data_IF_371860969973
#
_entry.id   IF_371860969973
#
_cell.length_a   1.000
_cell.length_b   1.000
_cell.length_c   1.000
_cell.angle_alpha   90.00
_cell.angle_beta   90.00
_cell.angle_gamma   90.00
#
_symmetry.space_group_name_H-M   'P 1'
#
loop_
_entity.id
_entity.type
_entity.pdbx_description
1 polymer ?
#
# COMPACT_ATOMS: atom_id res chain seq x y z
N UNK A 1 9.38 22.27 5.20
CA UNK A 1 11.14 21.32 5.05
C UNK A 1 10.70 20.39 6.47
N UNK A 2 10.67 19.09 6.14
CA UNK A 2 10.14 18.17 7.03
C UNK A 2 10.76 16.50 6.66
N UNK A 3 10.45 15.96 7.36
CA UNK A 3 10.73 14.44 7.27
C UNK A 3 9.72 13.73 6.64
N UNK A 4 9.71 13.04 5.98
CA UNK A 4 8.69 12.22 4.82
C UNK A 4 9.61 10.40 4.95
N UNK A 5 8.02 9.48 4.42
CA UNK A 5 8.43 8.58 4.50
C UNK A 5 8.02 7.83 2.90
N UNK A 6 9.07 7.29 2.14
CA UNK A 6 8.22 6.51 1.02
C UNK A 6 8.63 5.03 1.38
N UNK A 7 7.15 3.88 0.90
CA UNK A 7 6.64 2.93 1.04
C UNK A 7 7.33 1.93 -0.60
N UNK A 8 7.64 1.45 -0.71
CA UNK A 8 7.43 0.70 -2.27
C UNK A 8 7.44 -0.92 -1.84
N UNK A 9 5.52 -1.15 -2.24
CA UNK A 9 5.38 -2.17 -2.13
C UNK A 9 6.07 -3.30 -2.93
N UNK A 10 6.30 -2.94 -4.34
CA UNK A 10 7.03 -4.05 -5.04
C UNK A 10 7.85 -5.07 -4.50
N UNK A 11 8.65 -4.01 -3.34
CA UNK A 11 9.86 -4.45 -2.14
C UNK A 11 9.83 -5.34 -1.57
N UNK A 12 8.06 -5.22 -0.36
CA UNK A 12 7.64 -5.38 0.75
C UNK A 12 7.06 -6.94 0.39
N UNK A 13 8.03 -7.92 0.96
CA UNK A 13 8.03 -9.30 0.88
C UNK A 13 6.87 -9.75 2.41
N UNK A 14 6.12 -9.20 2.89
CA UNK A 14 5.81 -9.31 4.12
C UNK A 14 6.09 -10.10 5.44
N UNK A 15 7.54 -9.64 5.54
CA UNK A 15 8.01 -10.73 6.89
C UNK A 15 7.45 -9.95 7.99
N UNK A 16 6.75 -8.73 7.95
CA UNK A 16 6.04 -7.96 9.40
C UNK A 16 7.19 -7.81 10.16
N UNK A 17 9.01 -7.41 9.55
CA UNK A 17 9.33 -6.96 10.44
C UNK A 17 9.42 -5.53 11.30
N UNK A 18 8.79 -4.69 10.17
CA UNK A 18 8.79 -3.26 10.53
C UNK A 18 7.67 -3.39 11.64
N UNK A 19 6.55 -3.71 11.25
CA UNK A 19 5.35 -4.29 13.08
C UNK A 19 5.95 -4.75 14.24
N UNK A 20 7.07 -5.82 14.15
CA UNK A 20 7.45 -6.08 15.28
C UNK A 20 8.41 -5.76 15.78
N UNK A 21 9.56 -4.44 15.24
CA UNK A 21 10.17 -3.79 15.58
C UNK A 21 9.58 -2.18 15.75
N UNK A 22 8.81 -1.94 15.96
CA UNK A 22 7.71 -0.83 16.25
C UNK A 22 6.74 -1.19 17.86
N UNK A 23 6.92 -2.45 17.60
CA UNK A 23 6.49 -3.52 19.14
C UNK A 23 7.90 -3.38 20.19
N UNK A 24 8.69 -4.06 19.68
CA UNK A 24 10.04 -3.92 20.38
C UNK A 24 10.17 -2.23 20.93
N UNK A 25 10.52 -1.18 20.20
CA UNK A 25 10.20 -0.05 20.40
C UNK A 25 9.89 0.51 21.99
N UNK A 26 8.36 0.27 21.54
CA UNK A 26 7.44 1.10 22.18
C UNK A 26 6.57 0.29 23.16
N UNK A 27 6.86 -1.07 23.22
CA UNK A 27 6.11 -1.66 24.02
C UNK A 27 6.95 -1.95 25.44
N UNK A 28 6.19 -1.60 26.47
CA UNK A 28 7.37 -1.53 27.79
C UNK A 28 8.23 -0.38 27.87
N UNK A 29 8.59 0.37 27.02
CA UNK A 29 9.22 1.49 26.85
C UNK A 29 8.23 2.94 26.92
N UNK A 30 8.52 3.99 28.18
CA UNK A 30 8.14 4.99 27.91
C UNK A 30 9.04 5.81 27.56
N UNK A 31 8.65 6.75 25.99
CA UNK A 31 9.12 7.81 25.60
C UNK A 31 8.61 9.66 25.96
N UNK A 32 7.85 9.71 26.91
CA UNK A 32 7.72 11.35 27.16
C UNK A 32 8.51 12.07 26.89
N UNK A 33 8.42 13.24 26.27
CA UNK A 33 6.74 13.62 25.94
C UNK A 33 6.49 13.28 24.44
N UNK A 34 7.41 12.43 23.96
CA UNK A 34 6.97 11.65 22.73
C UNK A 34 6.02 11.06 22.52
N UNK A 35 5.97 9.59 23.37
CA UNK A 35 5.23 8.43 23.33
C UNK A 35 4.96 7.94 24.75
N UNK A 36 3.61 7.52 25.31
CA UNK A 36 4.30 6.50 26.56
C UNK A 36 3.85 5.12 25.76
N UNK A 37 4.02 3.94 26.89
CA UNK A 37 4.33 2.40 26.25
C UNK A 37 3.07 2.45 25.36
N UNK A 38 3.09 1.62 24.11
CA UNK A 38 2.41 0.79 23.70
C UNK A 38 1.77 -0.28 24.29
N UNK A 39 0.77 -1.06 24.42
CA UNK A 39 0.26 -1.79 24.70
C UNK A 39 0.60 -3.21 23.59
N UNK A 40 0.77 -4.08 24.69
CA UNK A 40 1.71 -5.24 24.09
C UNK A 40 0.33 -6.01 22.84
N UNK A 41 -0.90 -6.18 23.12
CA UNK A 41 -1.73 -6.62 21.97
C UNK A 41 -2.70 -5.79 21.73
N UNK A 42 -3.36 -5.92 20.55
CA UNK A 42 -4.31 -5.03 19.65
C UNK A 42 -4.27 -3.78 18.84
N UNK A 43 -2.97 -2.83 19.70
CA UNK A 43 -2.59 -1.76 18.88
C UNK A 43 -1.11 -1.69 17.67
N UNK A 44 -1.82 -1.32 16.86
CA UNK A 44 -0.10 -1.70 15.69
C UNK A 44 -0.17 -0.28 14.71
N UNK A 45 0.76 0.33 15.39
CA UNK A 45 1.41 1.78 14.95
C UNK A 45 1.77 1.71 13.37
N UNK A 46 2.08 0.51 12.85
CA UNK A 46 2.15 0.22 11.63
C UNK A 46 1.79 -1.33 11.75
N UNK A 47 0.60 -1.54 10.94
CA UNK A 47 -0.14 -2.50 11.27
C UNK A 47 0.32 -3.27 9.67
N UNK A 48 0.36 -3.72 8.89
CA UNK A 48 0.33 -4.78 7.82
C UNK A 48 -1.14 -5.74 7.71
N UNK A 49 -0.82 -5.45 6.22
CA UNK A 49 -2.06 -6.33 6.43
C UNK A 49 -1.72 -6.95 4.83
N UNK A 50 -2.22 -8.78 4.63
CA UNK A 50 -1.90 -8.83 3.69
C UNK A 50 -3.38 -9.23 3.03
N UNK A 51 -3.05 -8.91 1.98
CA UNK A 51 -4.21 -8.58 0.63
C UNK A 51 -4.02 -9.55 -0.58
N UNK A 52 -4.77 -10.94 -0.39
CA UNK A 52 -4.84 -11.83 -1.50
C UNK A 52 -5.74 -11.40 -2.39
N UNK A 53 -4.90 -11.58 -3.89
CA UNK A 53 -5.61 -11.35 -4.99
C UNK A 53 -5.55 -12.15 -6.09
N UNK A 54 -6.50 -11.98 -6.98
CA UNK A 54 -7.00 -13.26 -8.05
C UNK A 54 -7.49 -13.92 -7.53
N UNK A 55 -7.36 -15.32 -8.17
CA UNK A 55 -8.05 -16.29 -7.79
C UNK A 55 -7.23 -17.77 -8.68
N UNK A 56 -7.22 -18.96 -7.67
CA UNK A 56 -6.62 -19.89 -7.74
C UNK A 56 -6.64 -20.52 -9.59
N UNK A 57 -5.47 -20.76 -9.77
CA UNK A 57 -4.22 -20.57 -9.91
C UNK A 57 -3.49 -19.02 -10.15
N UNK A 58 -4.13 -18.41 -10.22
CA UNK A 58 -3.59 -16.92 -10.71
C UNK A 58 -3.53 -15.76 -9.76
N UNK A 59 -2.85 -15.97 -8.17
CA UNK A 59 -2.94 -15.29 -7.32
C UNK A 59 -1.49 -14.28 -6.98
N UNK A 60 -1.78 -13.13 -6.05
CA UNK A 60 -1.12 -12.41 -6.20
C UNK A 60 -1.07 -11.92 -4.56
N UNK A 61 -0.19 -12.23 -3.59
CA UNK A 61 -0.46 -11.28 -2.46
C UNK A 61 0.17 -9.72 -2.30
N UNK A 62 -0.57 -8.66 -1.91
CA UNK A 62 -0.15 -7.42 -1.10
C UNK A 62 0.18 -6.74 0.23
N UNK A 63 1.29 -6.32 0.10
CA UNK A 63 1.41 -6.29 2.11
C UNK A 63 1.28 -4.41 2.00
N UNK A 64 -0.18 -4.23 2.98
CA UNK A 64 -0.86 -2.73 2.97
C UNK A 64 -0.20 -2.79 3.97
N UNK A 65 0.23 -1.41 4.59
CA UNK A 65 0.76 -0.93 5.32
C UNK A 65 -0.17 0.13 6.18
N UNK A 66 -0.69 -0.06 6.96
CA UNK A 66 -1.55 1.18 8.03
C UNK A 66 -0.25 1.97 8.96
N UNK A 67 -0.61 2.62 8.99
CA UNK A 67 0.60 4.18 9.12
C UNK A 67 0.31 5.25 9.19
N UNK A 68 0.56 6.00 10.19
CA UNK A 68 0.26 7.58 10.35
C UNK A 68 0.61 8.28 9.16
N UNK A 69 0.05 8.97 8.31
CA UNK A 69 0.42 9.57 7.52
C UNK A 69 1.04 11.50 6.99
N UNK A 70 1.39 11.66 8.80
CA UNK A 70 2.15 12.85 9.16
C UNK A 70 1.23 13.89 8.53
N UNK A 71 0.44 13.51 7.80
CA UNK A 71 -0.05 15.18 7.45
C UNK A 71 0.03 16.49 7.24
N UNK A 72 0.28 17.24 6.50
CA UNK A 72 0.70 18.64 6.47
C UNK A 72 -0.52 19.52 7.21
N UNK A 73 -1.77 19.73 6.44
CA UNK A 73 -2.84 19.99 6.93
C UNK A 73 -3.99 18.57 7.72
N UNK A 74 -3.27 18.18 8.76
CA UNK A 74 -4.07 16.99 9.86
C UNK A 74 -5.44 17.36 10.13
N UNK A 75 -6.53 16.69 9.96
CA UNK A 75 -7.83 17.13 10.48
C UNK A 75 -8.04 16.43 12.23
N UNK A 76 -6.61 15.48 12.51
CA UNK A 76 -7.04 15.32 13.93
C UNK A 76 -6.28 16.01 14.59
N UNK A 77 -5.24 17.13 14.43
CA UNK A 77 -5.09 18.52 14.91
C UNK A 77 -6.44 19.38 15.27
N UNK A 78 -6.76 19.74 14.48
CA UNK A 78 -8.55 20.41 14.71
C UNK A 78 -9.49 19.84 15.48
N UNK A 79 -9.30 18.78 15.46
CA UNK A 79 -10.65 17.72 16.43
C UNK A 79 -10.04 17.38 17.57
N UNK A 80 -8.50 17.90 18.23
CA UNK A 80 -8.33 17.49 19.54
C UNK A 80 -8.50 19.06 20.20
N UNK A 81 -9.90 18.94 21.33
CA UNK A 81 -10.27 20.04 22.00
C UNK A 81 -9.66 20.09 22.96
N UNK A 82 -8.42 18.93 23.63
CA UNK A 82 -7.18 19.23 24.92
C UNK A 82 -5.65 19.87 24.15
N UNK A 83 -5.97 20.41 23.23
CA UNK A 83 -4.62 20.71 22.05
C UNK A 83 -3.73 19.85 22.31
N UNK A 84 -3.61 18.48 22.38
CA UNK A 84 -3.05 17.44 22.64
C UNK A 84 -1.83 17.36 21.17
N UNK A 85 -2.14 17.62 20.39
CA UNK A 85 -1.58 17.25 18.88
C UNK A 85 -1.30 18.02 18.48
N UNK A 86 -0.11 18.48 17.91
CA UNK A 86 0.66 19.01 17.17
C UNK A 86 1.73 18.55 15.80
N UNK A 87 1.51 19.98 15.27
CA UNK A 87 2.75 19.45 13.78
C UNK A 87 3.96 19.88 14.44
N UNK A 88 5.27 19.22 14.65
CA UNK A 88 6.50 19.81 14.82
C UNK A 88 7.37 20.51 13.44
N UNK A 89 8.10 21.18 13.31
CA UNK A 89 8.55 22.30 12.51
C UNK A 89 9.38 21.03 11.46
N UNK A 90 10.24 20.07 11.78
CA UNK A 90 10.09 18.63 11.13
C UNK A 90 9.01 17.87 9.76
N UNK A 91 7.83 18.43 10.77
CA UNK A 91 6.66 18.08 10.38
C UNK A 91 5.71 17.07 10.40
N UNK A 92 7.05 16.26 12.08
CA UNK A 92 6.25 15.11 12.47
C UNK A 92 4.98 15.20 13.25
N UNK A 93 3.62 15.04 12.98
CA UNK A 93 2.47 15.03 13.66
C UNK A 93 2.82 14.18 15.12
N UNK A 94 2.29 14.69 16.65
CA UNK A 94 2.88 14.36 17.42
C UNK A 94 1.54 14.19 18.30
N UNK A 95 1.23 13.20 19.15
CA UNK A 95 -0.18 13.16 20.48
C UNK A 95 1.02 13.63 21.84
N UNK A 96 0.79 14.67 22.43
CA UNK A 96 1.25 14.41 23.34
C UNK A 96 0.66 13.64 24.87
N UNK A 97 1.21 12.77 25.13
CA UNK A 97 0.25 12.39 26.22
C UNK A 97 -0.16 12.53 27.01
N UNK A 98 1.20 13.10 27.82
CA UNK A 98 0.59 14.46 29.23
C UNK A 98 -0.76 15.28 29.26
N UNK A 99 -0.55 16.13 27.40
CA UNK A 99 -1.77 16.83 27.56
C UNK A 99 -3.36 15.94 26.59
N UNK A 100 -2.96 14.82 26.29
CA UNK A 100 -4.42 14.22 26.09
C UNK A 100 -5.14 13.80 27.12
N UNK A 101 -6.52 14.23 27.16
CA UNK A 101 -7.44 13.99 27.57
C UNK A 101 -8.45 13.02 27.36
N UNK A 102 -8.09 11.57 26.48
CA UNK A 102 -8.89 10.68 25.51
C UNK A 102 -10.36 10.94 25.58
N UNK A 103 -10.29 11.76 24.91
CA UNK A 103 -11.56 12.41 23.87
C UNK A 103 -12.22 11.71 22.95
N UNK A 104 -11.46 10.62 21.87
CA UNK A 104 -11.53 10.27 21.09
C UNK A 104 -11.52 10.67 19.94
N UNK A 105 -11.33 11.93 20.06
CA UNK A 105 -12.38 12.70 18.66
C UNK A 105 -11.39 12.53 17.28
N UNK A 106 -9.98 12.21 18.13
CA UNK A 106 -8.79 12.52 16.36
C UNK A 106 -9.23 10.93 15.86
N UNK A 107 -9.46 10.01 16.43
CA UNK A 107 -9.83 8.63 16.02
C UNK A 107 -10.82 8.94 14.56
N UNK A 108 -12.07 9.90 14.94
CA UNK A 108 -12.86 9.42 14.07
C UNK A 108 -12.60 10.89 13.05
N UNK A 109 -11.58 11.79 13.62
CA UNK A 109 -11.21 12.69 12.10
C UNK A 109 -10.24 12.57 11.61
N UNK A 110 -9.32 10.94 11.36
CA UNK A 110 -8.30 10.55 10.59
C UNK A 110 -9.26 10.20 9.71
N UNK A 111 -8.38 10.53 8.44
CA UNK A 111 -8.87 10.05 7.14
C UNK A 111 -8.46 8.74 6.77
N UNK A 112 -7.51 8.14 7.39
CA UNK A 112 -7.21 6.85 7.21
C UNK A 112 -7.22 5.65 8.23
N UNK A 113 -7.97 4.24 7.59
CA UNK A 113 -8.46 3.75 8.96
C UNK A 113 -7.38 2.98 9.42
N UNK A 114 -7.75 3.14 10.80
CA UNK A 114 -6.98 2.19 11.77
C UNK A 114 -5.47 2.80 12.07
N UNK A 115 -5.53 4.12 11.68
CA UNK A 115 -3.87 4.27 12.23
C UNK A 115 -3.46 5.25 13.72
N UNK A 116 -4.80 5.93 13.97
CA UNK A 116 -4.99 6.22 15.47
C UNK A 116 -5.42 5.26 16.15
N UNK A 117 -5.35 4.80 17.44
CA UNK A 117 -5.39 4.27 18.38
C UNK A 117 -6.15 4.50 19.90
N UNK A 118 -7.01 3.79 20.29
CA UNK A 118 -7.04 4.33 21.92
C UNK A 118 -6.26 3.02 22.87
N UNK A 119 -5.42 3.67 23.49
CA UNK A 119 -4.95 3.08 24.78
C UNK A 119 -6.51 2.60 26.03
N UNK A 120 -7.33 2.13 26.25
CA UNK A 120 -7.72 2.43 27.28
C UNK A 120 -7.35 2.42 29.13
N UNK A 121 -6.07 1.18 29.11
CA UNK A 121 -5.17 1.61 30.20
C UNK A 121 -4.63 2.99 30.68
N UNK A 122 -4.07 3.77 29.50
CA UNK A 122 -3.75 5.55 29.79
C UNK A 122 -4.65 6.09 29.34
N UNK A 123 -6.12 5.97 28.83
CA UNK A 123 -7.27 7.14 28.63
C UNK A 123 -6.07 7.97 27.98
N UNK A 124 -5.38 7.86 26.70
CA UNK A 124 -4.67 8.21 25.36
C UNK A 124 -5.14 8.01 24.13
N UNK A 125 -5.13 8.73 23.20
CA UNK A 125 -5.13 8.22 21.78
C UNK A 125 -3.38 8.16 21.84
N UNK A 126 -3.40 7.23 20.59
CA UNK A 126 -1.91 6.65 20.30
C UNK A 126 -1.49 6.37 18.73
N UNK A 127 -0.39 6.79 18.16
CA UNK A 127 -0.29 6.18 17.01
C UNK A 127 1.32 6.32 16.59
N UNK A 128 1.66 6.37 15.19
CA UNK A 128 2.93 6.14 14.91
C UNK A 128 3.55 7.93 15.39
N UNK A 129 4.69 7.99 15.84
CA UNK A 129 5.42 9.22 15.96
C UNK A 129 6.73 9.28 15.06
N UNK A 130 6.98 8.56 13.87
CA UNK A 130 7.99 8.26 13.34
C UNK A 130 9.72 8.18 14.17
N UNK A 131 8.97 7.70 15.20
CA UNK A 131 10.55 7.24 16.26
C UNK A 131 11.07 8.64 16.48
N UNK A 132 10.23 9.81 16.59
CA UNK A 132 10.67 11.15 17.09
C UNK A 132 11.82 11.41 18.38
N UNK A 133 11.85 10.21 19.25
CA UNK A 133 12.63 10.16 20.16
C UNK A 133 14.08 10.11 19.30
N UNK A 134 14.14 8.93 18.44
CA UNK A 134 15.39 8.69 18.09
C UNK A 134 16.18 9.50 17.47
N UNK A 135 14.95 10.22 16.17
CA UNK A 135 15.67 10.97 15.09
C UNK A 135 16.09 12.54 16.43
N UNK A 136 15.31 12.48 17.53
CA UNK A 136 15.67 14.03 18.37
C UNK A 136 17.29 13.13 18.98
N UNK A 137 17.86 11.52 19.46
CA UNK A 137 18.75 11.73 19.64
C UNK A 137 20.03 11.08 18.74
N UNK A 138 19.80 11.44 17.40
CA UNK A 138 21.01 11.50 16.88
C UNK A 138 20.72 10.14 15.71
N UNK A 139 19.52 9.60 15.77
CA UNK A 139 19.14 8.56 14.75
C UNK A 139 19.05 9.51 13.40
N UNK A 140 19.31 8.27 12.32
CA UNK A 140 19.11 8.99 10.85
C UNK A 140 18.19 8.32 10.18
N UNK A 141 16.93 7.25 11.17
CA UNK A 141 15.70 6.90 10.43
C UNK A 141 15.13 5.89 11.89
N UNK A 142 13.22 5.99 11.54
CA UNK A 142 12.65 5.07 12.63
C UNK A 142 12.76 3.46 12.66
N UNK A 143 12.56 2.89 13.62
CA UNK A 143 12.78 1.64 13.61
C UNK A 143 12.10 0.58 12.49
N UNK A 144 10.55 0.87 11.51
CA UNK A 144 10.22 0.30 10.72
C UNK A 144 11.24 0.48 9.49
N UNK A 145 11.96 1.14 9.27
CA UNK A 145 13.48 1.40 8.00
C UNK A 145 14.15 0.50 8.58
N UNK A 146 15.00 0.90 9.56
CA UNK A 146 16.14 -0.04 9.70
C UNK A 146 16.14 -1.51 9.95
N UNK A 147 14.92 -1.93 10.14
CA UNK A 147 14.50 -3.25 10.57
C UNK A 147 14.11 -4.05 9.04
N UNK A 148 14.29 -3.21 8.23
CA UNK A 148 13.61 -3.39 6.55
C UNK A 148 14.49 -4.42 6.18
N UNK A 149 14.45 -5.35 5.54
CA UNK A 149 15.49 -6.20 5.03
C UNK A 149 15.67 -6.29 3.21
N UNK A 150 14.68 -5.55 2.84
CA UNK A 150 14.28 -5.64 1.35
C UNK A 150 14.16 -4.08 1.03
N UNK A 151 14.56 -3.13 2.09
CA UNK A 151 14.74 -1.55 1.41
C UNK A 151 13.29 -0.99 1.12
N UNK A 152 12.49 -1.96 1.21
CA UNK A 152 11.09 -1.39 1.04
C UNK A 152 10.55 -0.19 1.41
N UNK A 153 11.20 0.43 2.83
CA UNK A 153 10.41 1.54 2.82
C UNK A 153 12.09 2.61 3.61
N UNK A 154 11.71 3.67 3.07
CA UNK A 154 13.17 4.66 2.87
C UNK A 154 12.61 6.45 3.85
N UNK A 155 13.07 6.62 4.77
CA UNK A 155 12.84 7.62 5.26
C UNK A 155 14.38 8.89 5.15
N UNK A 156 14.12 10.10 5.27
CA UNK A 156 14.65 11.35 5.15
C UNK A 156 13.77 12.36 5.09
N UNK A 157 14.87 13.46 4.77
CA UNK A 157 14.59 15.12 4.36
C UNK A 157 13.53 15.02 3.11
N UNK A 158 12.53 15.61 3.11
CA UNK A 158 11.99 15.67 1.60
C UNK A 158 12.96 16.75 0.42
N UNK A 159 13.95 17.26 1.01
CA UNK A 159 14.29 17.91 -0.08
C UNK A 159 15.75 17.25 -0.22
N UNK A 160 16.09 16.18 0.19
CA UNK A 160 17.07 14.92 -0.14
C UNK A 160 16.83 14.57 -1.30
N UNK A 161 18.08 14.73 -2.55
CA UNK A 161 17.99 14.17 -4.02
C UNK A 161 17.70 12.62 -3.76
N UNK A 162 17.49 11.95 -3.28
CA UNK A 162 17.46 10.75 -3.26
C UNK A 162 15.94 10.26 -2.88
N UNK A 163 15.03 10.90 -1.98
CA UNK A 163 14.19 11.12 -1.70
C UNK A 163 13.10 11.48 -2.12
N UNK A 164 13.81 12.90 -2.90
CA UNK A 164 13.26 13.72 -3.91
C UNK A 164 12.77 12.50 -5.17
N UNK A 165 13.80 11.68 -5.86
CA UNK A 165 13.58 10.79 -6.93
C UNK A 165 12.59 9.66 -6.87
N UNK A 166 12.68 9.12 -5.28
CA UNK A 166 11.58 8.31 -4.70
C UNK A 166 10.10 8.81 -5.02
N UNK A 167 9.89 10.04 -4.47
CA UNK A 167 8.88 10.89 -4.00
C UNK A 167 8.02 11.14 -5.87
N UNK A 168 8.92 11.47 -7.17
CA UNK A 168 8.89 11.18 -8.21
C UNK A 168 8.27 10.52 -8.79
N UNK A 169 8.38 9.56 -8.10
CA UNK A 169 7.53 7.77 -9.17
C UNK A 169 6.63 7.31 -7.95
N UNK A 170 6.25 8.14 -6.90
CA UNK A 170 5.31 7.63 -6.01
C UNK A 170 3.45 8.33 -5.97
N UNK A 171 2.77 7.56 -5.33
CA UNK A 171 1.92 7.85 -5.68
C UNK A 171 1.38 7.95 -4.10
N UNK A 172 -0.02 9.16 -3.62
CA UNK A 172 -0.41 9.10 -2.55
C UNK A 172 -1.47 7.40 -1.97
N UNK A 173 -1.50 7.00 -0.82
CA UNK A 173 -2.41 5.98 -0.84
C UNK A 173 -3.92 6.20 -0.75
N UNK A 174 -4.24 7.17 -0.60
CA UNK A 174 -5.60 7.27 -1.59
C UNK A 174 -5.62 8.91 -1.87
N UNK A 175 -5.58 9.29 -3.30
CA UNK A 175 -5.14 10.28 -3.75
C UNK A 175 -6.57 11.15 -4.00
N UNK A 176 -7.60 10.84 -3.60
CA UNK A 176 -9.06 11.64 -3.11
C UNK A 176 -8.75 12.33 -1.80
N UNK A 177 -7.40 12.12 -0.70
CA UNK A 177 -7.49 12.85 0.20
C UNK A 177 -6.00 13.84 0.04
N UNK A 178 -5.79 14.18 -1.33
CA UNK A 178 -4.50 15.11 -1.45
C UNK A 178 -4.58 16.34 -1.04
N UNK A 179 -5.34 16.72 -0.44
CA UNK A 179 -5.72 18.37 0.45
C UNK A 179 -5.47 17.95 1.73
N UNK A 180 -5.41 16.63 2.19
CA UNK A 180 -4.68 16.80 3.62
C UNK A 180 -3.08 16.86 3.77
N UNK A 181 -2.32 16.58 2.44
CA UNK A 181 -1.46 17.01 2.44
C UNK A 181 -0.51 15.86 3.10
N UNK A 182 -0.58 14.48 2.63
CA UNK A 182 0.02 13.05 3.68
C UNK A 182 1.53 13.22 2.95
N UNK A 183 2.44 12.80 4.22
CA UNK A 183 3.58 12.55 4.16
C UNK A 183 4.62 11.14 3.82
N UNK A 184 3.52 10.77 4.14
CA UNK A 184 3.97 9.30 2.91
C UNK A 184 3.98 8.59 1.78
N UNK A 185 4.57 8.19 1.22
CA UNK A 185 4.23 8.43 -0.25
C UNK A 185 4.25 6.70 -0.72
N UNK A 186 4.17 6.13 -1.53
CA UNK A 186 3.89 4.90 -2.12
C UNK A 186 4.24 4.35 -3.56
N UNK A 187 4.92 3.58 -3.64
CA UNK A 187 5.35 3.00 -5.32
C UNK A 187 4.39 1.93 -5.21
N UNK A 188 4.12 1.12 -6.34
CA UNK A 188 3.63 0.35 -6.54
C UNK A 188 2.80 -0.41 -5.73
N UNK A 189 1.75 1.03 -5.56
CA UNK A 189 0.04 0.64 -5.54
C UNK A 189 -1.04 -0.26 -5.68
N UNK A 190 -1.16 -1.34 -5.42
CA UNK A 190 -1.81 -2.54 -5.78
C UNK A 190 -3.24 -1.79 -7.03
N UNK A 191 -2.84 -2.16 -8.72
CA UNK A 191 -3.73 -1.72 -9.81
C UNK A 191 -4.11 -3.02 -10.34
N UNK A 192 -5.60 -2.75 -10.70
CA UNK A 192 -6.40 -4.83 -10.71
C UNK A 192 -5.43 -4.68 -12.01
N UNK A 193 -5.85 -6.62 -12.13
CA UNK A 193 -5.28 -7.41 -13.01
C UNK A 193 -6.15 -8.50 -13.64
N UNK A 194 -5.93 -8.25 -15.14
CA UNK A 194 -6.64 -9.91 -15.37
C UNK A 194 -5.73 -10.83 -15.94
N UNK A 195 -6.00 -12.35 -15.17
CA UNK A 195 -5.02 -13.20 -15.52
C UNK A 195 -5.04 -14.78 -16.32
N UNK A 196 -4.69 -15.55 -16.83
CA UNK A 196 -4.82 -16.29 -17.42
C UNK A 196 -4.24 -17.36 -17.43
N UNK A 197 -4.53 -18.57 -19.33
CA UNK A 197 -3.27 -19.27 -19.60
C UNK A 197 -3.97 -19.45 -20.92
N UNK A 198 -3.09 -19.71 -21.57
CA UNK A 198 -3.98 -19.93 -23.28
C UNK A 198 -3.27 -21.40 -23.55
N UNK A 199 -4.01 -22.52 -24.45
CA UNK A 199 -3.34 -23.73 -24.82
C UNK A 199 -3.85 -23.68 -25.87
N UNK A 200 -3.13 -24.77 -26.89
CA UNK A 200 -3.34 -25.21 -28.19
C UNK A 200 -4.71 -26.37 -27.71
N UNK A 201 -5.55 -26.50 -28.06
CA UNK A 201 -6.73 -27.09 -27.90
C UNK A 201 -6.72 -28.91 -28.81
N UNK A 202 -5.97 -28.52 -29.91
CA UNK A 202 -5.90 -29.91 -30.94
C UNK A 202 -4.74 -30.35 -30.53
N UNK A 203 -3.41 -29.83 -30.14
CA UNK A 203 -2.25 -30.21 -29.57
C UNK A 203 -2.36 -30.44 -28.31
N UNK A 204 -2.85 -30.23 -27.38
CA UNK A 204 -3.12 -30.14 -25.98
C UNK A 204 -1.67 -29.80 -25.19
N UNK A 205 -1.15 -28.51 -25.60
CA UNK A 205 -0.10 -28.14 -25.25
C UNK A 205 -0.17 -26.57 -25.15
N UNK A 206 0.56 -25.64 -24.23
CA UNK A 206 0.63 -24.62 -23.40
C UNK A 206 0.90 -23.66 -24.61
N UNK A 207 0.07 -22.70 -24.63
CA UNK A 207 0.86 -21.77 -26.22
C UNK A 207 1.66 -20.67 -25.48
N UNK A 208 2.47 -20.63 -26.43
CA UNK A 208 3.36 -19.52 -25.82
C UNK A 208 3.04 -18.64 -27.12
N UNK A 209 3.55 -17.31 -26.75
CA UNK A 209 3.65 -16.28 -27.98
C UNK A 209 2.17 -15.53 -28.42
N UNK A 210 0.88 -15.70 -27.45
CA UNK A 210 -0.15 -15.37 -27.86
C UNK A 210 -0.33 -14.23 -27.60
N UNK A 211 -0.93 -13.19 -28.47
CA UNK A 211 -1.30 -12.06 -27.70
C UNK A 211 -2.47 -11.77 -27.00
N UNK A 212 -2.51 -11.28 -26.09
CA UNK A 212 -3.88 -11.11 -25.39
C UNK A 212 -3.77 -10.22 -24.78
N UNK A 213 -5.38 -9.23 -25.64
CA UNK A 213 -5.01 -7.74 -25.40
C UNK A 213 -6.59 -7.46 -24.74
N UNK A 214 -7.14 -6.91 -23.65
CA UNK A 214 -8.11 -6.39 -22.86
C UNK A 214 -7.90 -4.59 -23.23
N UNK A 215 -9.65 -4.59 -23.21
CA UNK A 215 -10.19 -3.24 -23.94
C UNK A 215 -11.27 -2.92 -23.22
N UNK A 216 -11.02 -2.05 -22.42
CA UNK A 216 -11.74 -1.21 -21.40
C UNK A 216 -13.04 -1.00 -22.43
N UNK A 217 -14.24 -1.28 -21.97
CA UNK A 217 -15.71 -1.07 -22.99
C UNK A 217 -15.88 0.22 -22.52
N UNK A 218 -15.48 1.07 -21.37
CA UNK A 218 -16.14 2.65 -21.19
C UNK A 218 -15.11 3.40 -21.62
N UNK A 219 -13.62 3.28 -20.76
CA UNK A 219 -12.70 4.03 -21.63
C UNK A 219 -12.07 3.92 -22.91
N UNK A 220 -12.01 3.01 -23.05
CA UNK A 220 -11.80 2.58 -24.50
C UNK A 220 -9.63 2.33 -24.44
N UNK A 221 -9.70 2.47 -22.95
CA UNK A 221 -7.96 1.91 -22.57
C UNK A 221 -8.02 0.46 -22.90
N UNK A 222 -6.59 0.24 -23.17
CA UNK A 222 -6.14 -1.38 -24.27
C UNK A 222 -4.74 -1.62 -22.74
N UNK A 223 -4.94 -2.98 -22.61
CA UNK A 223 -3.42 -3.51 -22.27
C UNK A 223 -3.15 -4.67 -22.51
N UNK A 224 -1.90 -4.64 -23.34
CA UNK A 224 -1.68 -6.25 -24.06
C UNK A 224 -0.67 -6.80 -22.80
N UNK A 225 -0.47 -8.37 -23.41
CA UNK A 225 0.40 -9.24 -22.95
C UNK A 225 0.59 -10.34 -23.51
N UNK A 226 1.62 -10.84 -23.99
CA UNK A 226 2.16 -11.99 -24.61
C UNK A 226 2.05 -13.19 -23.84
N UNK A 227 1.58 -14.37 -24.48
CA UNK A 227 1.55 -15.41 -23.18
C UNK A 227 3.29 -16.42 -23.09
N UNK A 228 3.41 -16.55 -21.94
CA UNK A 228 4.74 -17.69 -21.91
C UNK A 228 4.79 -18.79 -22.32
N UNK A 229 6.03 -19.60 -21.79
CA UNK A 229 5.88 -20.50 -22.07
C UNK A 229 5.50 -22.17 -21.63
N UNK A 230 4.99 -21.55 -20.40
CA UNK A 230 3.44 -21.69 -19.55
C UNK A 230 2.18 -21.77 -20.27
N UNK A 231 1.86 -20.78 -21.57
CA UNK A 231 0.89 -20.19 -21.79
C UNK A 231 -0.18 -19.11 -20.86
N UNK A 232 1.15 -18.65 -19.95
CA UNK A 232 0.38 -17.51 -19.01
C UNK A 232 0.65 -16.31 -19.31
N UNK A 233 -0.32 -15.48 -19.29
CA UNK A 233 -0.29 -14.30 -19.07
C UNK A 233 -1.07 -13.19 -18.34
N UNK A 234 -0.34 -11.84 -17.90
CA UNK A 234 -0.93 -10.92 -16.87
C UNK A 234 -1.34 -9.79 -17.67
N UNK A 235 -2.03 -9.01 -16.98
CA UNK A 235 -2.39 -7.57 -17.70
C UNK A 235 -3.05 -6.85 -16.68
N UNK A 236 -1.57 -6.09 -16.10
CA UNK A 236 -1.39 -5.58 -14.54
C UNK A 236 -1.70 -4.45 -15.20
N UNK A 237 -1.84 -3.09 -13.97
CA UNK A 237 -2.12 -1.73 -13.60
C UNK A 237 -3.45 -1.40 -14.51
N UNK A 238 -3.99 -2.24 -14.52
CA UNK A 238 -5.72 -2.09 -15.26
C UNK A 238 -6.93 -0.83 -14.04
N UNK A 239 -7.28 0.29 -14.64
CA UNK A 239 -8.32 0.83 -13.87
C UNK A 239 -9.42 -0.24 -13.98
N UNK A 240 -10.27 0.49 -12.71
CA UNK A 240 -11.38 -0.43 -12.66
C UNK A 240 -12.75 -0.31 -13.90
N UNK A 241 -13.12 -1.62 -14.19
CA UNK A 241 -14.49 -1.66 -14.78
C UNK A 241 -14.31 -2.81 -15.66
N UNK A 242 -14.93 -2.81 -16.90
CA UNK A 242 -15.44 -4.22 -17.89
C UNK A 242 -14.81 -4.43 -18.65
N UNK A 243 -14.34 -5.26 -18.80
CA UNK A 243 -12.90 -5.68 -20.07
C UNK A 243 -13.45 -6.80 -21.06
N UNK A 244 -12.89 -6.62 -22.39
CA UNK A 244 -13.16 -7.54 -23.68
C UNK A 244 -11.84 -8.36 -23.83
N UNK A 245 -11.65 -9.12 -23.78
CA UNK A 245 -10.34 -9.79 -24.03
C UNK A 245 -10.32 -10.25 -25.70
N UNK A 246 -9.28 -9.75 -26.55
CA UNK A 246 -8.88 -10.22 -27.68
C UNK A 246 -7.61 -11.21 -27.56
N UNK A 247 -8.15 -12.46 -28.38
CA UNK A 247 -6.63 -13.44 -27.95
C UNK A 247 -6.11 -13.90 -29.67
N UNK A 248 -5.06 -13.34 -29.89
CA UNK A 248 -4.66 -13.84 -31.33
C UNK A 248 -3.27 -13.93 -31.50
N UNK A 249 -3.02 -15.34 -32.26
CA UNK A 249 -1.55 -16.01 -32.36
C UNK A 249 -1.89 -16.06 -34.58
N UNK A 250 -0.81 -15.66 -34.83
CA UNK A 250 -0.96 -16.16 -36.21
C UNK A 250 -1.17 -18.02 -36.65
N UNK A 251 -1.64 -18.49 -37.54
CA UNK A 251 -2.46 -19.64 -37.55
C UNK A 251 -3.26 -20.12 -37.22
N UNK A 252 -3.85 -19.43 -35.79
CA UNK A 252 -5.21 -19.81 -35.29
C UNK A 252 -5.99 -19.08 -35.41
N UNK A 253 -7.29 -19.16 -35.13
CA UNK A 253 -8.83 -18.43 -35.22
C UNK A 253 -8.35 -17.26 -34.00
N UNK A 254 -9.01 -16.20 -34.35
CA UNK A 254 -8.94 -14.83 -33.39
C UNK A 254 -10.43 -14.83 -32.68
N UNK A 255 -9.89 -15.35 -31.64
CA UNK A 255 -11.53 -15.37 -30.47
C UNK A 255 -11.04 -13.62 -29.52
N UNK A 256 -12.97 -13.80 -29.25
CA UNK A 256 -12.77 -12.52 -28.18
C UNK A 256 -13.80 -13.21 -26.88
N UNK A 257 -13.12 -13.30 -25.55
CA UNK A 257 -13.80 -13.48 -24.39
C UNK A 257 -14.14 -12.01 -23.69
N UNK A 258 -15.36 -12.53 -22.96
CA UNK A 258 -16.00 -11.26 -22.11
C UNK A 258 -17.62 -11.42 -22.03
N UNK A 259 -17.64 -10.42 -21.16
CA UNK A 259 -17.24 -9.22 -20.56
C UNK A 259 -16.41 -9.78 -19.15
N UNK A 260 -15.27 -9.33 -18.49
CA UNK A 260 -14.76 -9.54 -17.69
C UNK A 260 -14.77 -8.31 -16.95
N UNK A 261 -15.09 -8.40 -15.53
CA UNK A 261 -15.39 -7.05 -14.79
C UNK A 261 -14.33 -6.93 -13.53
N UNK A 262 -13.25 -6.44 -14.11
CA UNK A 262 -12.11 -6.27 -12.38
C UNK A 262 -12.81 -4.81 -11.34
N UNK A 263 -14.08 -4.23 -12.07
CA UNK A 263 -14.26 -2.87 -10.89
C UNK A 263 -13.89 -3.34 -9.44
N UNK A 264 -14.30 -4.47 -8.84
CA UNK A 264 -14.15 -4.84 -7.36
C UNK A 264 -12.80 -6.01 -7.16
N UNK A 265 -12.25 -6.74 -8.09
CA UNK A 265 -11.22 -8.00 -7.50
C UNK A 265 -10.66 -7.70 -8.74
N UNK A 266 -9.81 -8.54 -8.85
CA UNK A 266 -8.32 -8.70 -10.16
C UNK A 266 -9.07 -10.19 -10.48
N UNK A 267 -9.07 -10.74 -12.05
CA UNK A 267 -9.76 -11.92 -12.46
C UNK A 267 -8.38 -12.46 -12.91
N UNK A 268 -8.71 -13.70 -12.60
CA UNK A 268 -8.46 -15.04 -13.08
C UNK A 268 -9.45 -15.66 -14.19
N UNK A 269 -9.79 -15.56 -15.66
CA UNK A 269 -10.21 -16.16 -16.49
C UNK A 269 -10.01 -17.54 -17.15
N UNK A 270 -8.94 -18.30 -16.42
CA UNK A 270 -8.84 -19.61 -16.04
C UNK A 270 -8.16 -19.69 -17.56
N UNK A 271 -8.33 -20.93 -18.17
CA UNK A 271 -7.91 -21.62 -19.27
C UNK A 271 -8.33 -21.42 -20.52
N UNK A 272 -8.08 -21.11 -21.60
CA UNK A 272 -8.46 -20.56 -23.01
C UNK A 272 -8.26 -21.32 -23.89
N UNK A 273 -8.88 -22.17 -24.11
CA UNK A 273 -8.46 -22.90 -25.56
C UNK A 273 -8.19 -22.04 -26.81
N UNK A 274 -7.62 -22.60 -27.85
CA UNK A 274 -7.66 -21.38 -29.37
C UNK A 274 -7.42 -22.84 -30.59
N UNK A 275 -7.52 -22.66 -31.03
CA UNK A 275 -7.71 -23.63 -32.47
C UNK A 275 -6.78 -23.29 -33.76
N UNK A 276 -6.43 -23.94 -34.68
CA UNK A 276 -5.61 -23.50 -35.94
C UNK A 276 -6.99 -23.44 -36.48
N UNK A 277 -6.58 -22.20 -37.55
CA UNK A 277 -7.15 -21.71 -38.37
C UNK A 277 -7.62 -22.61 -40.18
#
# INVERSE_FOLDING_TARGET
MGKVMVIDYGLCNGCYNCQIACKDEHVANDWSPYAKTQPDTGQFWNKVYDNVRGQVPKVMVTYEHSICQHCDDAPCIAACNAHAIYKRDDGIVIIDPEKCRGNRMCIAACPYENVIYFNDALNIAQKCTFCAHLLDDGWSEPRCVDACPTGAMVFGDEDDSKIKALIARAELLKPELAEVEPRVYYIGLPKKFIAGAVFDQEDDLCAEGVTVTAANGESGLKATAVTDSYGDFWLRGLEDGVYTLLIEKPGYLTQKLGPVDVTRKDINVGDIGIWKA
#
